data_IF_546387797800
#
_entry.id   IF_546387797800
#
_cell.length_a   1.000
_cell.length_b   1.000
_cell.length_c   1.000
_cell.angle_alpha   90.00
_cell.angle_beta   90.00
_cell.angle_gamma   90.00
#
_symmetry.space_group_name_H-M   'P 1'
#
loop_
_entity.id
_entity.type
_entity.pdbx_description
1 polymer ?
#
# COMPACT_ATOMS: atom_id res chain seq x y z
N UNK A 1 47.94 -8.99 -30.17
CA UNK A 1 47.43 -9.79 -28.33
C UNK A 1 46.00 -8.42 -28.70
N UNK A 2 44.97 -9.41 -27.62
CA UNK A 2 43.65 -9.51 -27.58
C UNK A 2 43.78 -8.88 -26.28
N UNK A 3 43.15 -7.68 -25.90
CA UNK A 3 42.41 -7.63 -24.78
C UNK A 3 41.01 -7.62 -24.33
N UNK A 4 40.56 -8.66 -23.74
CA UNK A 4 38.84 -9.29 -23.37
C UNK A 4 38.72 -8.23 -22.49
N UNK A 5 37.95 -7.28 -22.81
CA UNK A 5 37.16 -6.07 -21.67
C UNK A 5 36.16 -6.99 -21.71
N UNK A 6 36.06 -7.78 -20.80
CA UNK A 6 34.83 -8.34 -20.18
C UNK A 6 34.18 -7.40 -19.28
N UNK A 7 32.88 -7.39 -20.44
CA UNK A 7 31.15 -6.48 -20.08
C UNK A 7 30.21 -7.49 -19.64
N UNK A 8 30.66 -8.21 -18.31
CA UNK A 8 29.97 -8.89 -17.17
C UNK A 8 28.44 -8.17 -16.74
N UNK A 9 27.61 -8.11 -18.13
CA UNK A 9 26.11 -7.78 -17.68
C UNK A 9 25.74 -7.83 -16.05
N UNK A 10 25.87 -7.07 -15.18
CA UNK A 10 25.12 -6.33 -14.16
C UNK A 10 23.65 -5.51 -14.88
N UNK A 11 22.85 -6.31 -15.04
CA UNK A 11 21.60 -6.48 -15.07
C UNK A 11 21.20 -5.56 -13.41
N UNK A 12 21.90 -4.65 -13.12
CA UNK A 12 20.77 -4.03 -11.52
C UNK A 12 19.50 -3.30 -11.80
N UNK A 13 18.62 -4.37 -11.45
CA UNK A 13 17.70 -3.98 -11.16
C UNK A 13 17.25 -3.68 -9.55
N UNK A 14 18.28 -2.18 -9.82
CA UNK A 14 18.23 -1.08 -8.92
C UNK A 14 16.54 -0.62 -8.65
N UNK A 15 16.26 -0.54 -7.76
CA UNK A 15 14.87 0.23 -7.44
C UNK A 15 15.43 1.77 -7.46
N UNK A 16 15.64 2.31 -8.33
CA UNK A 16 15.96 3.20 -8.66
C UNK A 16 16.37 4.70 -8.05
N UNK A 17 15.25 4.69 -6.87
CA UNK A 17 15.55 5.92 -6.27
C UNK A 17 14.61 5.34 -4.84
N UNK A 18 14.77 5.56 -3.45
CA UNK A 18 13.85 5.23 -2.64
C UNK A 18 13.28 6.33 -2.12
N UNK A 19 13.55 7.47 -3.04
CA UNK A 19 12.50 8.87 -2.75
C UNK A 19 12.01 9.47 -3.90
N UNK A 20 10.60 9.48 -4.01
CA UNK A 20 10.23 10.19 -4.72
C UNK A 20 9.05 11.63 -4.16
N UNK A 21 9.59 12.40 -5.24
CA UNK A 21 9.12 13.62 -5.20
C UNK A 21 8.21 13.91 -5.96
N UNK A 22 7.12 14.88 -5.67
CA UNK A 22 6.25 15.41 -5.96
C UNK A 22 5.41 16.44 -5.12
N UNK A 23 4.74 17.27 -6.01
CA UNK A 23 3.83 18.39 -4.92
C UNK A 23 2.51 17.96 -4.88
N UNK A 24 1.82 18.28 -3.70
CA UNK A 24 0.05 18.43 -3.88
C UNK A 24 -0.05 19.01 -4.87
N UNK A 25 -1.21 18.38 -4.78
CA UNK A 25 -2.67 18.91 -6.49
C UNK A 25 -3.90 18.96 -5.45
N UNK A 26 -4.08 19.52 -6.50
CA UNK A 26 -6.38 19.72 -5.98
C UNK A 26 -6.78 18.48 -6.62
N UNK A 27 -7.62 18.35 -5.70
CA UNK A 27 -8.31 16.93 -6.49
C UNK A 27 -9.06 17.59 -7.90
N UNK A 28 -8.48 16.15 -8.99
CA UNK A 28 -9.33 16.74 -10.29
C UNK A 28 -10.65 16.60 -10.80
N UNK A 29 -11.63 15.98 -9.69
CA UNK A 29 -13.28 15.94 -10.11
C UNK A 29 -13.83 17.43 -9.77
N UNK A 30 -13.83 18.58 -10.36
CA UNK A 30 -14.99 19.88 -10.23
C UNK A 30 -14.40 20.88 -10.37
N UNK A 31 -15.36 22.10 -10.08
CA UNK A 31 -14.50 23.47 -9.50
C UNK A 31 -14.21 23.60 -8.35
N UNK A 32 -14.21 22.63 -7.80
CA UNK A 32 -13.42 23.03 -6.05
C UNK A 32 -12.12 22.55 -6.39
N UNK A 33 -11.29 23.87 -6.06
CA UNK A 33 -9.65 23.82 -5.92
C UNK A 33 -8.99 23.80 -4.40
N UNK A 34 -10.24 23.79 -3.49
CA UNK A 34 -9.49 24.04 -1.79
C UNK A 34 -9.33 22.41 -1.30
N UNK A 35 -9.84 21.64 -2.17
CA UNK A 35 -9.64 20.44 -1.58
C UNK A 35 -8.06 19.67 -2.05
N UNK A 36 -7.13 19.48 -1.37
CA UNK A 36 -5.37 19.02 -1.33
C UNK A 36 -5.79 17.45 -1.93
N UNK A 37 -4.73 16.93 -2.70
CA UNK A 37 -5.04 15.65 -2.81
C UNK A 37 -3.06 15.23 -3.04
N UNK A 38 -3.06 13.27 -2.97
CA UNK A 38 -1.86 13.37 -2.95
C UNK A 38 -1.86 11.86 -3.76
N UNK A 39 -1.53 11.95 -5.00
CA UNK A 39 -1.70 10.88 -5.94
C UNK A 39 -0.73 10.19 -5.95
N UNK A 40 -0.72 8.86 -5.62
CA UNK A 40 0.27 8.23 -5.83
C UNK A 40 -0.15 6.74 -6.60
N UNK A 41 0.67 6.60 -7.89
CA UNK A 41 0.39 5.84 -8.66
C UNK A 41 1.54 5.66 -9.34
N UNK A 42 1.54 4.09 -10.01
CA UNK A 42 2.80 3.72 -10.99
C UNK A 42 3.19 1.71 -10.31
N UNK A 43 3.64 1.53 -11.57
CA UNK A 43 4.70 0.18 -11.10
C UNK A 43 5.56 -0.08 -9.71
N UNK A 44 5.99 1.51 -9.71
CA UNK A 44 6.94 1.69 -8.68
C UNK A 44 6.25 1.22 -7.22
N UNK A 45 3.99 0.97 -7.48
CA UNK A 45 3.95 0.48 -6.27
C UNK A 45 4.15 -1.12 -5.95
N UNK A 46 3.96 -1.33 -6.94
CA UNK A 46 4.34 -2.77 -6.74
C UNK A 46 5.58 -3.71 -6.48
N UNK A 47 6.78 -2.78 -6.60
CA UNK A 47 8.01 -2.89 -6.37
C UNK A 47 8.23 -2.52 -5.01
N UNK A 48 7.31 -1.85 -3.96
CA UNK A 48 7.58 -1.64 -3.22
C UNK A 48 6.16 -1.97 -2.12
N UNK A 49 5.58 -3.42 -2.81
CA UNK A 49 5.34 -4.68 -2.13
C UNK A 49 3.80 -3.59 -1.98
N UNK A 50 3.05 -3.13 -2.46
CA UNK A 50 1.84 -2.76 -2.91
C UNK A 50 1.40 -3.28 -4.03
N UNK A 51 0.18 -4.41 -3.45
CA UNK A 51 -0.60 -4.82 -4.64
C UNK A 51 -1.66 -4.04 -4.97
N UNK A 52 -2.36 -4.43 -6.36
CA UNK A 52 -4.13 -4.49 -6.33
C UNK A 52 -4.97 -4.29 -5.11
N UNK A 53 -5.96 -3.82 -4.84
CA UNK A 53 -6.55 -4.45 -3.74
C UNK A 53 -5.68 -4.56 -2.20
N UNK A 54 -4.77 -4.66 -2.20
CA UNK A 54 -4.04 -4.29 -0.49
C UNK A 54 -4.53 -3.88 -0.28
N UNK A 55 -5.16 -4.03 1.17
CA UNK A 55 -5.76 -3.02 2.28
C UNK A 55 -4.48 -2.03 2.67
N UNK A 56 -4.91 -0.91 3.10
CA UNK A 56 -3.86 0.29 3.34
C UNK A 56 -4.08 0.59 5.26
N UNK A 57 -2.93 0.76 5.51
CA UNK A 57 -3.42 1.85 6.90
C UNK A 57 -2.39 2.74 7.00
N UNK A 58 -3.37 3.71 7.33
CA UNK A 58 -2.68 5.46 6.77
C UNK A 58 -2.37 5.63 8.21
N UNK A 59 -1.59 6.06 9.12
CA UNK A 59 -1.41 6.91 10.05
C UNK A 59 -1.05 8.18 9.70
N UNK A 60 -1.45 9.21 9.97
CA UNK A 60 -1.20 10.87 9.85
C UNK A 60 -0.82 11.24 11.36
N UNK A 61 -0.05 12.30 11.09
CA UNK A 61 0.98 13.34 11.90
C UNK A 61 0.95 14.44 11.65
N UNK A 62 1.14 15.33 11.95
CA UNK A 62 1.50 16.87 11.26
C UNK A 62 3.02 16.85 10.34
N UNK A 63 2.28 17.41 9.16
CA UNK A 63 3.53 17.02 8.39
C UNK A 63 3.88 15.87 7.51
N UNK A 64 3.03 14.49 8.10
CA UNK A 64 3.52 13.06 8.20
C UNK A 64 2.38 11.99 7.36
N UNK A 65 2.70 11.74 6.35
CA UNK A 65 1.64 10.17 6.04
C UNK A 65 2.31 9.32 6.29
N UNK A 66 1.97 7.92 6.89
CA UNK A 66 2.85 6.76 7.31
C UNK A 66 1.96 5.35 6.54
N UNK A 67 2.47 5.16 5.17
CA UNK A 67 1.51 4.03 4.56
C UNK A 67 1.83 2.83 4.37
N UNK A 68 1.42 1.73 4.95
CA UNK A 68 2.07 0.38 5.26
C UNK A 68 0.98 -0.47 4.73
N UNK A 69 0.83 -1.37 3.78
CA UNK A 69 0.15 -2.33 3.54
C UNK A 69 0.07 -3.10 4.59
N UNK A 70 -1.60 -3.19 5.10
CA UNK A 70 -2.20 -4.43 5.79
C UNK A 70 -1.68 -5.82 5.82
N UNK A 71 -1.84 -6.61 6.19
CA UNK A 71 -1.85 -8.11 6.22
C UNK A 71 -3.35 -8.08 7.28
N UNK A 72 -4.53 -9.18 5.98
CA UNK A 72 -5.12 -9.33 6.79
C UNK A 72 -5.81 -10.24 8.02
N UNK A 73 -4.52 -11.29 8.24
CA UNK A 73 -4.21 -11.65 9.44
C UNK A 73 -3.76 -11.16 10.53
N UNK A 74 -3.15 -9.83 10.44
CA UNK A 74 -3.23 -9.48 11.88
C UNK A 74 -4.12 -8.27 11.88
N UNK A 75 -4.73 -7.67 11.15
CA UNK A 75 -5.79 -7.18 11.11
C UNK A 75 -6.79 -8.24 11.96
N UNK A 76 -7.18 -9.10 11.57
CA UNK A 76 -8.13 -10.28 12.39
C UNK A 76 -7.78 -10.05 13.82
N UNK A 77 -6.51 -10.63 14.19
CA UNK A 77 -5.85 -10.66 15.68
C UNK A 77 -5.62 -8.89 16.14
N UNK A 78 -5.11 -7.62 15.53
CA UNK A 78 -5.70 -6.81 16.31
C UNK A 78 -7.07 -6.39 16.80
N UNK A 79 -8.23 -6.67 15.57
CA UNK A 79 -9.57 -6.74 16.40
C UNK A 79 -9.92 -7.63 17.31
N UNK A 80 -9.67 -8.78 17.34
CA UNK A 80 -9.79 -9.55 18.67
C UNK A 80 -9.54 -9.29 19.82
N UNK A 81 -8.21 -8.83 19.74
CA UNK A 81 -7.42 -7.81 21.18
C UNK A 81 -8.02 -6.88 21.28
N UNK A 82 -9.14 -6.08 20.08
CA UNK A 82 -9.85 -4.88 20.72
C UNK A 82 -11.45 -5.21 20.97
N UNK A 83 -11.74 -6.51 21.06
CA UNK A 83 -13.07 -6.68 20.74
C UNK A 83 -13.80 -6.76 22.53
N UNK A 84 -14.54 -5.84 22.91
CA UNK A 84 -14.69 -5.99 24.66
C UNK A 84 -16.21 -7.11 24.83
N UNK A 85 -16.93 -7.05 23.89
CA UNK A 85 -17.69 -8.36 23.40
C UNK A 85 -17.49 -9.83 23.07
N UNK A 86 -18.86 -10.58 22.96
CA UNK A 86 -18.69 -11.80 22.49
C UNK A 86 -18.08 -12.03 21.07
N UNK A 87 -17.17 -12.08 20.88
CA UNK A 87 -16.60 -12.46 18.95
C UNK A 87 -17.58 -13.43 18.19
N UNK A 88 -18.24 -12.61 17.45
CA UNK A 88 -18.55 -13.59 15.97
C UNK A 88 -17.93 -13.51 14.82
N UNK A 89 -17.10 -14.29 14.66
CA UNK A 89 -16.15 -14.37 13.03
C UNK A 89 -16.95 -14.24 12.04
N UNK A 90 -18.54 -14.68 12.29
CA UNK A 90 -19.22 -14.56 10.26
C UNK A 90 -19.25 -13.07 10.36
N UNK A 91 -19.83 -12.30 11.77
CA UNK A 91 -20.11 -10.72 11.79
C UNK A 91 -18.75 -10.28 11.15
N UNK A 92 -17.84 -10.51 11.94
CA UNK A 92 -16.51 -10.00 11.77
C UNK A 92 -16.03 -9.91 10.00
N UNK A 93 -16.08 -11.35 9.84
CA UNK A 93 -15.73 -12.03 8.38
C UNK A 93 -17.02 -10.78 7.04
N UNK A 94 -17.74 -11.11 7.46
CA UNK A 94 -19.13 -10.06 7.01
C UNK A 94 -18.57 -8.40 6.79
N UNK A 95 -18.37 -8.08 8.04
CA UNK A 95 -17.66 -6.58 8.20
C UNK A 95 -16.30 -6.72 7.21
N UNK A 96 -15.40 -7.25 7.26
CA UNK A 96 -14.21 -7.23 6.32
C UNK A 96 -14.20 -7.27 5.07
N UNK A 97 -15.52 -7.98 4.36
CA UNK A 97 -16.33 -7.88 3.21
C UNK A 97 -16.44 -6.49 2.31
N UNK A 98 -16.73 -6.01 3.59
CA UNK A 98 -17.58 -4.09 3.23
C UNK A 98 -16.75 -3.08 3.15
N UNK A 99 -15.42 -3.61 4.13
CA UNK A 99 -14.64 -2.39 4.40
C UNK A 99 -13.83 -1.60 2.77
N UNK A 100 -13.68 -0.14 2.88
CA UNK A 100 -14.07 0.05 1.55
C UNK A 100 -12.19 -0.30 0.68
N UNK A 101 -12.67 -1.16 -0.29
CA UNK A 101 -11.80 -2.15 -0.75
C UNK A 101 -12.01 -2.99 -1.01
N UNK A 102 -12.66 -4.34 -1.50
CA UNK A 102 -13.07 -5.38 -1.15
C UNK A 102 -11.54 -6.23 -0.89
N UNK A 103 -11.35 -6.46 0.69
CA UNK A 103 -10.40 -7.36 1.05
C UNK A 103 -10.61 -9.14 0.48
N UNK A 104 -9.67 -9.47 -0.53
CA UNK A 104 -10.07 -10.93 -0.65
C UNK A 104 -8.68 -11.83 -0.06
N UNK A 105 -9.32 -12.67 0.35
CA UNK A 105 -7.85 -13.71 1.16
C UNK A 105 -6.86 -13.89 0.35
N UNK A 106 -6.22 -13.22 -0.09
CA UNK A 106 -4.62 -13.97 -0.95
C UNK A 106 -4.63 -15.38 -0.14
N UNK A 107 -4.91 -16.77 -0.57
CA UNK A 107 -4.65 -17.38 -0.30
C UNK A 107 -3.04 -17.82 -0.50
N UNK A 108 -2.25 -17.78 0.65
CA UNK A 108 -0.92 -17.84 0.33
C UNK A 108 -0.62 -19.26 0.12
N UNK A 109 0.07 -19.32 -1.06
CA UNK A 109 0.37 -21.11 -1.59
C UNK A 109 2.24 -20.68 -1.39
#
# INVERSE_FOLDING_TARGET
MADAHSTAGICIYKISQPERYQKVVYRPKGVNRTIPAINLSGKWLLEAGFSINDPLKIRVMPGCLIITSQNFHELWHCLKSLSEGEWDDIAVAHWFRQFPGKLSKKLLK
#
